data_IF_615493710703
#
_entry.id   IF_615493710703
#
_cell.length_a   1.000
_cell.length_b   1.000
_cell.length_c   1.000
_cell.angle_alpha   90.00
_cell.angle_beta   90.00
_cell.angle_gamma   90.00
#
_symmetry.space_group_name_H-M   'P 1'
#
loop_
_entity.id
_entity.type
_entity.pdbx_description
1 polymer ?
#
# COMPACT_ATOMS: atom_id res chain seq x y z
N UNK A 1 -27.84 -27.65 -20.72
CA UNK A 1 -27.62 -26.61 -20.80
C UNK A 1 -27.90 -25.36 -20.11
N UNK A 2 -29.31 -25.51 -19.29
CA UNK A 2 -30.02 -24.67 -18.75
C UNK A 2 -29.78 -24.84 -17.29
N UNK A 3 -29.13 -25.56 -16.58
CA UNK A 3 -28.78 -25.48 -15.14
C UNK A 3 -26.71 -24.92 -15.06
N UNK A 4 -26.46 -24.75 -16.37
CA UNK A 4 -24.99 -24.56 -16.07
C UNK A 4 -24.65 -22.76 -15.94
N UNK A 5 -25.78 -21.96 -16.43
CA UNK A 5 -25.75 -20.72 -16.39
C UNK A 5 -26.37 -20.14 -14.81
N UNK A 6 -26.86 -20.93 -14.41
CA UNK A 6 -27.42 -20.93 -12.88
C UNK A 6 -26.15 -20.61 -12.13
N UNK A 7 -24.94 -21.93 -12.38
CA UNK A 7 -23.79 -22.10 -11.31
C UNK A 7 -22.72 -20.90 -11.47
N UNK A 8 -22.62 -20.37 -13.24
CA UNK A 8 -21.91 -19.32 -12.98
C UNK A 8 -21.74 -18.03 -12.24
N UNK A 9 -23.43 -17.46 -11.83
CA UNK A 9 -23.77 -16.76 -11.45
C UNK A 9 -23.76 -16.68 -9.80
N UNK A 10 -23.48 -17.53 -9.33
CA UNK A 10 -22.97 -17.82 -7.82
C UNK A 10 -21.31 -18.06 -7.41
N UNK A 11 -20.56 -17.46 -8.43
CA UNK A 11 -19.44 -17.29 -8.64
C UNK A 11 -18.77 -15.97 -8.49
N UNK A 12 -20.25 -15.14 -8.75
CA UNK A 12 -19.55 -13.93 -8.58
C UNK A 12 -19.28 -12.75 -6.99
N UNK A 13 -18.16 -13.61 -5.98
CA UNK A 13 -17.94 -13.25 -5.15
C UNK A 13 -17.39 -11.52 -5.30
N UNK A 14 -17.98 -10.96 -4.67
CA UNK A 14 -17.68 -9.58 -5.09
C UNK A 14 -16.32 -9.67 -4.83
N UNK A 15 -15.60 -8.73 -5.58
CA UNK A 15 -14.26 -8.85 -5.16
C UNK A 15 -13.90 -7.05 -4.49
N UNK A 16 -14.40 -7.06 -3.04
CA UNK A 16 -13.86 -6.46 -1.89
C UNK A 16 -12.67 -5.44 -2.53
N UNK A 17 -12.96 -4.54 -2.69
CA UNK A 17 -12.05 -3.58 -3.06
C UNK A 17 -11.40 -3.03 -1.41
N UNK A 18 -10.04 -3.70 -1.17
CA UNK A 18 -9.31 -3.14 -0.12
C UNK A 18 -9.78 -1.62 0.43
N UNK A 19 -10.21 -1.49 1.42
CA UNK A 19 -11.25 0.13 1.87
C UNK A 19 -9.75 0.82 2.56
N UNK A 20 -10.12 1.97 2.75
CA UNK A 20 -9.17 2.82 3.54
C UNK A 20 -9.38 2.69 5.24
N UNK A 21 -10.32 2.33 5.53
CA UNK A 21 -10.52 2.11 6.82
C UNK A 21 -9.74 1.11 7.11
N UNK A 22 -10.12 -0.32 6.42
CA UNK A 22 -9.50 -1.76 6.17
C UNK A 22 -8.15 -1.58 6.56
N UNK A 23 -7.65 -1.01 6.05
CA UNK A 23 -6.14 -1.06 5.75
C UNK A 23 -5.64 0.09 6.79
N UNK A 24 -6.29 1.52 7.56
CA UNK A 24 -6.13 1.71 8.27
C UNK A 24 -5.76 0.74 10.01
N UNK A 25 -6.92 0.14 9.79
CA UNK A 25 -7.10 -0.76 11.24
C UNK A 25 -5.93 -2.05 10.50
N UNK A 26 -6.00 -2.70 9.93
CA UNK A 26 -4.86 -3.38 9.74
C UNK A 26 -3.20 -3.36 9.72
N UNK A 27 -2.99 -2.01 9.30
CA UNK A 27 -2.13 -1.34 9.33
C UNK A 27 -1.45 -0.43 11.07
N UNK A 28 -2.78 -0.29 11.71
CA UNK A 28 -2.84 0.06 12.93
C UNK A 28 -1.95 -1.28 14.19
N UNK A 29 -2.53 -2.45 13.30
CA UNK A 29 -1.93 -3.87 13.89
C UNK A 29 -0.91 -4.27 13.55
N UNK A 30 -0.36 -3.89 12.01
CA UNK A 30 1.12 -3.64 12.17
C UNK A 30 2.18 -2.91 12.84
N UNK A 31 1.86 -1.83 13.19
CA UNK A 31 2.47 -0.70 13.84
C UNK A 31 2.20 -1.41 15.47
N UNK A 32 1.97 -2.22 16.04
CA UNK A 32 2.05 -2.59 17.13
C UNK A 32 2.89 -3.59 17.41
N UNK A 33 2.71 -4.76 16.06
CA UNK A 33 3.69 -5.57 16.34
C UNK A 33 4.93 -5.32 15.66
N UNK A 34 5.54 -4.13 15.31
CA UNK A 34 6.39 -3.42 15.43
C UNK A 34 7.11 -2.69 16.71
N UNK A 35 6.16 -2.50 17.67
CA UNK A 35 6.08 -2.22 18.77
C UNK A 35 6.34 -3.06 19.58
N UNK A 36 7.10 -2.72 20.68
CA UNK A 36 7.23 -3.72 21.71
C UNK A 36 5.59 -4.63 22.42
N UNK A 37 4.78 -4.28 21.97
CA UNK A 37 3.38 -5.19 21.98
C UNK A 37 2.97 -5.58 21.45
N UNK A 38 3.60 -7.15 21.63
CA UNK A 38 3.11 -8.54 20.35
C UNK A 38 2.06 -8.47 20.86
N UNK A 39 1.01 -8.54 20.15
CA UNK A 39 -0.15 -9.16 20.99
C UNK A 39 -0.64 -10.77 20.66
N UNK A 40 -0.94 -11.39 21.20
CA UNK A 40 -1.02 -13.28 21.40
C UNK A 40 -2.81 -13.29 20.32
N UNK A 41 -3.22 -12.67 20.25
CA UNK A 41 -4.32 -13.12 19.07
C UNK A 41 -4.18 -12.89 17.82
N UNK A 42 -4.23 -13.94 17.13
CA UNK A 42 -3.79 -14.85 15.77
C UNK A 42 -4.66 -13.50 14.68
N UNK A 43 -5.84 -13.37 15.09
CA UNK A 43 -6.41 -12.09 14.15
C UNK A 43 -5.70 -11.10 13.84
N UNK A 44 -4.74 -10.10 15.08
CA UNK A 44 -4.15 -9.20 14.64
C UNK A 44 -2.80 -9.56 13.94
N UNK A 45 -2.69 -11.33 14.36
CA UNK A 45 -1.20 -11.34 13.01
C UNK A 45 -1.68 -11.11 11.89
N UNK A 46 -3.00 -11.62 11.11
CA UNK A 46 -3.56 -11.63 9.91
C UNK A 46 -3.67 -10.09 9.40
N UNK A 47 -4.45 -9.03 10.01
CA UNK A 47 -4.51 -7.90 10.05
C UNK A 47 -3.10 -6.89 9.73
N UNK A 48 -2.48 -7.49 10.69
CA UNK A 48 -0.64 -7.02 10.24
C UNK A 48 -0.24 -7.59 9.06
N UNK A 49 -0.26 -8.55 9.37
CA UNK A 49 -0.10 -9.39 7.75
C UNK A 49 -0.41 -8.88 6.57
N UNK A 50 -1.60 -8.42 6.34
CA UNK A 50 -2.86 -7.65 5.18
C UNK A 50 -1.81 -6.54 5.03
N UNK A 51 -1.54 -5.66 6.18
CA UNK A 51 -1.28 -4.08 5.66
C UNK A 51 0.03 -4.36 4.87
N UNK A 52 1.32 -5.36 5.95
CA UNK A 52 2.23 -4.74 5.38
C UNK A 52 2.43 -5.83 3.91
N UNK A 53 1.73 -6.92 3.79
CA UNK A 53 1.94 -7.33 2.40
C UNK A 53 0.88 -6.39 1.09
N UNK A 54 -0.24 -5.62 1.50
CA UNK A 54 -0.19 -5.23 0.44
C UNK A 54 0.99 -3.58 0.24
N UNK A 55 1.36 -3.18 1.62
CA UNK A 55 2.16 -2.10 1.53
C UNK A 55 3.63 -2.40 0.54
N UNK A 56 4.02 -3.47 0.56
CA UNK A 56 5.54 -4.19 0.06
C UNK A 56 4.85 -4.19 -1.05
N UNK A 57 3.92 -5.21 -1.30
CA UNK A 57 3.41 -5.18 -3.23
C UNK A 57 3.31 -3.94 -4.24
N UNK A 58 2.75 -3.04 -3.57
CA UNK A 58 2.47 -1.61 -3.41
C UNK A 58 3.90 -0.79 -4.13
N UNK A 59 4.91 -1.28 -3.66
CA UNK A 59 6.35 -1.00 -3.10
C UNK A 59 7.22 -1.56 -4.81
N UNK A 60 6.95 -2.47 -4.35
CA UNK A 60 7.34 -3.75 -5.38
C UNK A 60 6.70 -3.92 -7.33
N UNK A 61 5.45 -3.20 -6.99
CA UNK A 61 4.89 -2.91 -8.33
C UNK A 61 5.28 -1.57 -8.58
N UNK A 62 5.43 -1.01 -7.87
CA UNK A 62 5.89 0.52 -7.78
C UNK A 62 7.62 0.36 -8.65
N UNK A 63 8.68 -0.11 -7.80
CA UNK A 63 9.36 -0.86 -8.79
C UNK A 63 9.84 -1.27 -9.94
N UNK A 64 8.89 -2.49 -10.11
CA UNK A 64 8.88 -2.92 -11.57
C UNK A 64 8.40 -1.83 -12.22
N UNK A 65 7.45 -1.34 -12.29
CA UNK A 65 6.90 -0.48 -13.18
C UNK A 65 8.08 1.02 -13.70
N UNK A 66 8.65 1.22 -12.41
CA UNK A 66 9.42 2.46 -12.93
C UNK A 66 10.64 2.13 -13.49
N UNK A 67 11.01 0.62 -13.22
CA UNK A 67 12.38 -0.05 -13.96
C UNK A 67 11.87 -0.41 -15.44
N UNK A 68 10.72 -0.59 -15.50
CA UNK A 68 9.78 -0.64 -17.27
C UNK A 68 9.74 0.54 -17.80
N UNK A 69 9.09 1.43 -17.13
CA UNK A 69 9.50 2.84 -17.68
C UNK A 69 10.69 3.54 -18.28
N UNK A 70 12.15 2.93 -17.47
CA UNK A 70 13.50 3.41 -17.69
C UNK A 70 13.37 2.71 -18.83
N UNK A 71 13.26 1.48 -19.05
CA UNK A 71 13.50 1.19 -20.44
C UNK A 71 13.36 1.75 -21.93
N UNK A 72 11.89 2.82 -21.51
CA UNK A 72 12.06 3.29 -22.42
C UNK A 72 11.81 5.01 -22.70
N UNK A 73 13.12 5.29 -21.40
CA UNK A 73 13.42 6.73 -21.33
C UNK A 73 12.72 7.31 -20.48
N UNK A 74 11.16 6.70 -19.42
CA UNK A 74 10.77 7.52 -18.72
C UNK A 74 11.41 6.95 -17.35
N UNK A 75 11.50 8.14 -16.48
CA UNK A 75 11.45 8.19 -15.06
C UNK A 75 10.16 8.84 -14.70
N UNK A 76 9.86 7.50 -13.41
CA UNK A 76 8.37 7.59 -12.58
C UNK A 76 8.73 9.06 -11.39
N UNK A 77 10.05 8.46 -10.41
CA UNK A 77 10.18 9.62 -9.95
C UNK A 77 8.98 9.67 -8.98
N UNK A 78 8.01 8.82 -8.71
CA UNK A 78 7.15 9.26 -8.22
C UNK A 78 7.46 8.90 -6.24
N UNK A 79 8.58 8.44 -6.09
CA UNK A 79 8.66 8.53 -4.35
C UNK A 79 10.31 7.29 -4.73
N UNK A 80 11.35 7.16 -3.54
CA UNK A 80 11.93 6.88 -3.44
C UNK A 80 12.07 5.86 -1.83
N UNK A 81 11.35 4.86 -1.80
CA UNK A 81 11.86 4.35 -0.37
C UNK A 81 13.32 4.23 -0.05
N UNK A 82 13.63 4.75 1.37
CA UNK A 82 14.95 4.18 2.23
C UNK A 82 15.36 2.41 1.75
N UNK A 83 16.78 2.45 1.20
CA UNK A 83 16.84 0.96 1.06
C UNK A 83 17.64 0.31 2.14
N UNK A 84 17.57 1.23 3.39
CA UNK A 84 18.23 0.91 4.83
C UNK A 84 17.16 0.71 6.13
N UNK A 85 17.67 -0.04 6.87
CA UNK A 85 16.35 -0.26 8.18
C UNK A 85 15.23 -1.13 7.78
N UNK A 86 14.25 -0.82 8.67
CA UNK A 86 13.13 -1.59 8.05
C UNK A 86 11.77 -0.61 7.51
N UNK A 87 12.31 -1.02 6.22
CA UNK A 87 11.52 -0.79 5.18
C UNK A 87 9.67 -0.77 5.59
N UNK A 88 9.68 -2.36 5.92
CA UNK A 88 7.77 -2.12 5.75
C UNK A 88 7.37 -1.56 7.33
N UNK A 89 8.42 -1.39 8.46
CA UNK A 89 7.83 -0.42 9.39
C UNK A 89 7.83 0.89 8.64
N UNK A 90 8.31 1.16 8.12
CA UNK A 90 8.59 2.47 7.49
C UNK A 90 7.20 2.92 6.18
N UNK A 91 6.97 1.79 5.80
CA UNK A 91 5.83 2.19 4.79
C UNK A 91 4.51 2.27 5.41
N UNK A 92 4.73 1.29 6.49
CA UNK A 92 3.13 1.13 7.49
C UNK A 92 3.35 2.73 7.93
N UNK A 93 4.17 3.24 9.13
CA UNK A 93 3.96 5.03 9.35
C UNK A 93 3.60 5.61 8.80
N UNK A 94 4.44 5.49 7.29
CA UNK A 94 4.10 7.13 6.18
C UNK A 94 2.96 6.72 6.13
N UNK A 95 2.26 5.31 6.19
CA UNK A 95 0.46 5.51 5.06
C UNK A 95 -0.37 5.57 6.79
N UNK A 96 -0.37 5.31 7.47
CA UNK A 96 -0.76 5.66 9.29
C UNK A 96 -1.12 6.48 9.40
N UNK A 97 0.03 7.74 9.22
CA UNK A 97 0.59 9.64 9.43
C UNK A 97 -0.19 9.98 8.49
N UNK A 98 -0.62 9.35 7.18
CA UNK A 98 -1.26 9.94 6.14
C UNK A 98 -2.47 9.47 6.15
N UNK A 99 -3.26 8.46 6.38
CA UNK A 99 -4.67 8.41 6.75
C UNK A 99 -4.71 9.19 8.00
N UNK A 100 -4.02 9.47 9.13
CA UNK A 100 -4.97 10.32 10.29
C UNK A 100 -5.03 11.25 9.99
N UNK A 101 -4.66 11.89 8.75
CA UNK A 101 -4.99 13.27 8.44
C UNK A 101 -5.59 13.41 7.30
N UNK A 102 -6.24 12.44 6.95
CA UNK A 102 -7.29 12.82 5.98
C UNK A 102 -8.78 12.21 6.63
N UNK A 103 -10.31 13.30 5.91
CA UNK A 103 -10.92 13.20 6.57
C UNK A 103 -12.23 11.76 6.72
N UNK A 104 -12.44 11.16 7.26
CA UNK A 104 -12.97 9.96 7.68
C UNK A 104 -14.00 9.33 6.45
N UNK A 105 -14.46 10.43 5.90
CA UNK A 105 -15.22 10.16 4.43
C UNK A 105 -15.06 10.16 3.05
N UNK A 106 -13.26 10.01 3.07
CA UNK A 106 -12.86 10.15 1.99
C UNK A 106 -12.97 9.03 1.28
N UNK A 107 -13.31 9.60 -0.55
CA UNK A 107 -13.65 8.82 -0.85
C UNK A 107 -12.77 8.35 -2.15
N UNK A 108 -11.29 8.86 -1.78
CA UNK A 108 -10.30 8.21 -2.60
C UNK A 108 -10.42 6.89 -2.35
N UNK A 109 -9.34 6.29 -3.88
CA UNK A 109 -8.64 4.78 -3.53
C UNK A 109 -7.79 4.61 -2.77
N UNK A 110 -8.33 3.69 -2.66
CA UNK A 110 -7.10 2.80 -1.69
C UNK A 110 -5.44 3.68 -1.88
N UNK A 111 -5.02 2.76 -2.73
CA UNK A 111 -4.53 2.92 -4.14
C UNK A 111 -3.51 4.15 -3.78
N UNK A 112 -4.40 4.96 -4.23
CA UNK A 112 -3.84 7.11 -4.23
C UNK A 112 -3.26 7.15 -3.22
N UNK A 113 -4.31 6.93 -2.01
CA UNK A 113 -3.96 7.40 -0.82
C UNK A 113 -2.62 6.75 0.10
N UNK A 114 -2.64 5.71 -0.96
CA UNK A 114 -0.96 4.89 -0.16
C UNK A 114 0.05 5.27 -1.56
N UNK A 115 -0.41 6.29 -2.62
CA UNK A 115 0.51 6.63 -3.49
C UNK A 115 1.27 7.91 -3.08
N UNK A 116 0.09 8.46 -2.31
CA UNK A 116 0.04 9.67 -1.87
C UNK A 116 0.75 9.95 -0.66
N UNK A 117 0.74 9.19 0.34
CA UNK A 117 0.97 8.71 2.11
C UNK A 117 2.87 8.78 1.17
N UNK A 118 3.36 7.76 0.18
CA UNK A 118 4.73 7.54 -0.05
C UNK A 118 5.18 8.44 -0.86
N UNK A 119 4.67 8.96 -1.78
CA UNK A 119 5.26 10.02 -2.23
C UNK A 119 5.85 11.14 -1.48
N UNK A 120 4.85 11.59 -0.70
CA UNK A 120 4.95 12.87 0.38
C UNK A 120 6.25 12.51 1.45
N UNK A 121 6.24 10.88 1.72
CA UNK A 121 6.89 10.60 3.25
C UNK A 121 8.63 10.53 2.41
N UNK A 122 8.52 10.05 1.16
CA UNK A 122 10.17 9.55 0.88
C UNK A 122 10.01 10.38 -0.88
N UNK A 123 10.03 11.51 -0.82
CA UNK A 123 10.35 12.42 -1.85
C UNK A 123 11.58 12.08 -2.54
N UNK A 124 11.72 11.98 -4.04
CA UNK A 124 13.20 11.34 -4.83
C UNK A 124 14.29 12.82 -4.76
N UNK A 125 14.95 12.35 -4.39
CA UNK A 125 15.84 13.65 -4.21
C UNK A 125 17.22 14.12 -5.66
N UNK A 126 16.51 12.90 -6.44
CA UNK A 126 16.91 13.70 -8.09
C UNK A 126 16.06 14.68 -8.50
N UNK A 127 16.74 16.21 -8.11
CA UNK A 127 15.79 17.14 -8.51
C UNK A 127 15.49 17.21 -10.04
N UNK A 128 14.79 17.21 -10.91
CA UNK A 128 14.55 17.15 -12.20
C UNK A 128 15.25 18.80 -12.74
N UNK A 129 16.90 18.74 -12.41
CA UNK A 129 17.46 19.77 -12.93
C UNK A 129 17.82 19.33 -14.39
N UNK A 130 17.75 19.89 -15.28
CA UNK A 130 17.96 19.76 -16.70
C UNK A 130 19.84 19.60 -16.62
N UNK A 131 20.30 18.79 -16.77
CA UNK A 131 21.85 18.70 -16.73
C UNK A 131 22.27 19.80 -18.18
N UNK A 132 22.87 20.63 -17.78
CA UNK A 132 23.58 21.74 -18.75
C UNK A 132 24.34 21.25 -19.54
#
# INVERSE_FOLDING_TARGET
MKYFLLLASLLATQAHAYSAQELREDCQAAESFYGEKKSTDPYQSVMSARCVGYLAGFADGYAISDYLAEKVGVKLNAFCPPTEGNLSARLVRAVLGHLDRQPPNSTTNTAMLVASALAKTFPCTDSLEPKK
#
